data_IF_714780138178
#
_entry.id   IF_714780138178
#
_cell.length_a   1.000
_cell.length_b   1.000
_cell.length_c   1.000
_cell.angle_alpha   90.00
_cell.angle_beta   90.00
_cell.angle_gamma   90.00
#
_symmetry.space_group_name_H-M   'P 1'
#
loop_
_entity.id
_entity.type
_entity.pdbx_description
1 polymer ?
#
# COMPACT_ATOMS: atom_id res chain seq x y z
N UNK A 1 -17.36 -6.23 -7.21
CA UNK A 1 -16.77 -7.25 -7.99
C UNK A 1 -17.22 -8.41 -7.00
N UNK A 2 -18.01 -9.83 -7.10
CA UNK A 2 -17.75 -10.66 -6.35
C UNK A 2 -16.92 -11.54 -6.46
N UNK A 3 -16.45 -12.52 -5.32
CA UNK A 3 -15.57 -12.90 -5.24
C UNK A 3 -16.26 -14.41 -4.36
N UNK A 4 -16.54 -15.49 -5.22
CA UNK A 4 -17.51 -16.50 -4.87
C UNK A 4 -16.38 -17.50 -4.03
N UNK A 5 -15.33 -17.90 -4.22
CA UNK A 5 -14.38 -19.00 -4.40
C UNK A 5 -13.24 -18.28 -3.83
N UNK A 6 -12.10 -19.34 -2.49
CA UNK A 6 -10.89 -19.21 -2.24
C UNK A 6 -9.95 -18.58 -3.13
N UNK A 7 -9.99 -19.82 -4.47
CA UNK A 7 -8.86 -19.42 -5.68
C UNK A 7 -9.13 -18.14 -6.09
N UNK A 8 -10.31 -17.33 -6.37
CA UNK A 8 -10.63 -16.42 -6.99
C UNK A 8 -10.20 -14.88 -6.14
N UNK A 9 -10.15 -15.40 -4.78
CA UNK A 9 -9.72 -14.07 -3.94
C UNK A 9 -7.98 -14.21 -3.96
N UNK A 10 -7.02 -15.78 -3.96
CA UNK A 10 -6.01 -15.76 -4.13
C UNK A 10 -5.41 -14.81 -5.75
N UNK A 11 -6.33 -15.36 -6.28
CA UNK A 11 -5.81 -14.61 -8.10
C UNK A 11 -6.26 -13.75 -7.85
N UNK A 12 -6.93 -12.83 -7.65
CA UNK A 12 -7.81 -11.82 -6.98
C UNK A 12 -6.13 -10.86 -6.36
N UNK A 13 -5.93 -11.18 -4.90
CA UNK A 13 -4.70 -10.94 -4.17
C UNK A 13 -3.31 -10.61 -5.12
N UNK A 14 -3.19 -11.48 -5.92
CA UNK A 14 -1.34 -11.75 -7.13
C UNK A 14 -2.04 -10.61 -7.73
N UNK A 15 -3.22 -10.48 -9.00
CA UNK A 15 -3.41 -10.09 -10.17
C UNK A 15 -4.27 -8.25 -10.20
N UNK A 16 -4.82 -8.28 -8.93
CA UNK A 16 -6.36 -6.71 -9.48
C UNK A 16 -6.58 -6.01 -8.09
N UNK A 17 -5.36 -6.19 -7.17
CA UNK A 17 -5.28 -4.97 -5.97
C UNK A 17 -5.11 -3.59 -6.41
N UNK A 18 -5.29 -3.00 -7.30
CA UNK A 18 -5.15 -1.96 -7.86
C UNK A 18 -6.51 -1.68 -8.77
N UNK A 19 -7.45 -2.68 -8.90
CA UNK A 19 -8.88 -2.09 -9.51
C UNK A 19 -9.27 -0.99 -8.24
N UNK A 20 -10.54 0.06 -9.33
CA UNK A 20 -11.63 0.88 -8.11
C UNK A 20 -12.34 0.50 -7.83
N UNK A 21 -12.79 -0.86 -8.15
CA UNK A 21 -14.18 -1.92 -7.68
C UNK A 21 -14.37 -2.10 -6.63
N UNK A 22 -14.96 -1.85 -5.86
CA UNK A 22 -15.61 -2.98 -4.63
C UNK A 22 -15.78 -4.10 -4.55
N UNK A 23 -14.91 -4.77 -3.81
CA UNK A 23 -14.81 -6.47 -3.59
C UNK A 23 -16.27 -6.27 -2.44
N UNK A 24 -17.14 -7.40 -2.66
CA UNK A 24 -17.99 -8.31 -2.25
C UNK A 24 -17.79 -9.83 -1.63
N UNK A 25 -17.79 -10.38 -0.81
CA UNK A 25 -16.96 -11.58 -0.41
C UNK A 25 -18.39 -12.32 0.02
N UNK A 26 -18.89 -13.24 -1.16
CA UNK A 26 -19.64 -14.31 -0.82
C UNK A 26 -19.39 -15.76 -0.94
N UNK A 27 -18.10 -16.04 -0.16
CA UNK A 27 -17.81 -17.57 0.79
C UNK A 27 -19.29 -18.37 0.91
N UNK A 28 -19.19 -19.30 0.70
CA UNK A 28 -20.78 -20.11 1.03
C UNK A 28 -19.84 -20.33 2.83
N UNK A 29 -18.97 -20.41 3.38
CA UNK A 29 -18.54 -21.25 4.08
C UNK A 29 -18.39 -19.69 5.24
N UNK A 30 -18.98 -18.81 5.03
CA UNK A 30 -18.76 -17.73 6.01
C UNK A 30 -20.44 -17.03 5.98
N UNK A 31 -20.68 -16.54 7.42
CA UNK A 31 -22.08 -16.14 7.72
C UNK A 31 -22.17 -14.77 7.04
N UNK A 32 -23.24 -14.26 6.27
CA UNK A 32 -23.75 -12.95 5.76
C UNK A 32 -23.11 -11.72 6.40
N UNK A 33 -22.62 -11.52 7.83
CA UNK A 33 -22.41 -10.70 8.54
C UNK A 33 -20.37 -10.31 8.93
N UNK A 34 -20.22 -11.87 8.59
CA UNK A 34 -18.47 -11.83 8.51
C UNK A 34 -17.88 -11.51 7.32
N UNK A 35 -18.45 -11.96 6.36
CA UNK A 35 -18.33 -11.97 4.93
C UNK A 35 -18.39 -10.26 4.65
N UNK A 36 -19.58 -9.90 4.92
CA UNK A 36 -19.62 -8.19 5.21
C UNK A 36 -18.42 -7.44 5.40
N UNK A 37 -18.15 -7.57 7.01
CA UNK A 37 -17.15 -7.27 7.84
C UNK A 37 -15.96 -7.51 7.38
N UNK A 38 -15.51 -7.95 6.97
CA UNK A 38 -14.13 -8.46 5.90
C UNK A 38 -14.30 -8.18 4.78
N UNK A 39 -15.15 -8.20 4.23
CA UNK A 39 -15.38 -6.68 2.86
C UNK A 39 -14.66 -5.54 3.21
N UNK A 40 -15.31 -4.72 3.87
CA UNK A 40 -15.70 -3.58 4.13
C UNK A 40 -14.02 -3.45 4.98
N UNK A 41 -13.52 -4.31 5.54
CA UNK A 41 -12.25 -3.97 6.13
C UNK A 41 -11.11 -3.87 4.91
N UNK A 42 -11.10 -4.85 3.81
CA UNK A 42 -10.61 -5.17 2.68
C UNK A 42 -10.76 -3.36 1.67
N UNK A 43 -11.87 -3.25 1.57
CA UNK A 43 -12.10 -1.78 0.87
C UNK A 43 -11.98 -0.97 1.51
N UNK A 44 -11.88 -0.65 3.28
CA UNK A 44 -10.83 0.47 3.44
C UNK A 44 -9.21 0.19 3.90
N UNK A 45 -8.79 -0.85 3.91
CA UNK A 45 -7.43 -1.06 3.75
C UNK A 45 -6.78 -0.62 2.36
N UNK A 46 -8.08 -0.94 0.92
CA UNK A 46 -7.41 -0.50 0.03
C UNK A 46 -7.66 1.15 -0.36
N UNK A 47 -8.59 1.65 0.09
CA UNK A 47 -8.72 3.06 0.15
C UNK A 47 -7.13 3.86 0.95
N UNK A 48 -7.13 3.10 2.12
CA UNK A 48 -5.69 3.47 2.80
C UNK A 48 -4.59 3.58 2.09
N UNK A 49 -4.09 2.54 1.52
CA UNK A 49 -3.12 2.30 0.41
C UNK A 49 -2.45 3.16 -0.50
N UNK A 50 -1.45 3.96 -0.02
CA UNK A 50 -0.66 4.86 -0.99
C UNK A 50 -0.29 6.09 -0.83
N UNK A 51 -1.48 6.89 -0.68
CA UNK A 51 -1.33 8.57 -0.76
C UNK A 51 -0.47 8.98 1.22
N UNK A 52 -1.05 8.82 2.12
CA UNK A 52 -0.58 8.75 3.50
C UNK A 52 1.07 8.66 3.50
N UNK A 53 1.33 7.51 3.28
CA UNK A 53 2.86 6.96 3.21
C UNK A 53 3.34 7.67 1.75
N UNK A 54 3.36 8.10 0.70
CA UNK A 54 3.73 8.29 -0.11
C UNK A 54 3.80 9.88 0.26
N UNK A 55 2.84 10.67 0.52
CA UNK A 55 3.03 11.81 1.22
C UNK A 55 3.90 12.37 2.30
N UNK A 56 4.04 11.42 3.49
CA UNK A 56 4.94 11.37 4.25
C UNK A 56 6.52 11.20 3.84
N UNK A 57 6.50 9.69 2.88
CA UNK A 57 7.84 9.82 2.27
C UNK A 57 8.26 11.04 1.21
N UNK A 58 7.48 11.79 0.99
CA UNK A 58 7.69 13.27 -0.15
C UNK A 58 8.39 14.03 0.53
N UNK A 59 7.33 14.37 1.75
CA UNK A 59 8.19 15.21 3.08
C UNK A 59 9.08 14.90 3.38
N UNK A 60 9.25 13.75 4.06
CA UNK A 60 10.59 12.99 4.96
C UNK A 60 12.23 13.61 3.88
N UNK A 61 11.77 13.13 2.75
CA UNK A 61 12.63 13.46 0.99
C UNK A 61 13.33 14.64 1.52
N UNK A 62 11.95 15.66 1.10
CA UNK A 62 12.30 17.47 1.19
C UNK A 62 13.23 17.62 2.04
N UNK A 63 12.62 17.19 3.58
CA UNK A 63 13.62 17.95 4.86
C UNK A 63 14.81 17.80 4.34
N UNK A 64 15.26 16.31 4.38
CA UNK A 64 16.18 15.60 4.41
C UNK A 64 17.25 16.53 3.43
N UNK A 65 16.92 16.34 1.95
CA UNK A 65 17.43 17.12 1.32
C UNK A 65 18.18 18.08 1.54
N UNK A 66 16.72 19.03 1.75
CA UNK A 66 16.99 20.70 2.10
C UNK A 66 17.55 20.81 3.38
N UNK A 67 17.66 20.32 4.62
CA UNK A 67 18.88 19.90 5.72
C UNK A 67 20.12 20.17 4.79
N UNK A 68 20.33 19.04 4.18
CA UNK A 68 21.68 18.27 3.94
C UNK A 68 22.19 19.71 2.43
N UNK A 69 21.52 20.31 2.02
CA UNK A 69 22.01 21.34 1.28
C UNK A 69 21.86 22.97 2.13
N UNK A 70 21.56 22.81 3.34
CA UNK A 70 21.98 24.20 3.59
C UNK A 70 22.83 24.09 4.46
N UNK A 71 23.33 22.78 5.25
CA UNK A 71 24.41 22.49 5.80
C UNK A 71 25.67 22.62 5.51
N UNK A 72 25.34 22.06 4.15
CA UNK A 72 26.91 22.32 2.93
C UNK A 72 26.76 23.51 2.16
N UNK A 73 26.03 24.48 1.57
CA UNK A 73 26.55 25.15 1.02
C UNK A 73 25.67 26.69 1.25
N UNK A 74 25.00 27.01 2.66
CA UNK A 74 24.40 27.97 3.67
C UNK A 74 23.12 28.48 2.77
N UNK A 75 22.71 29.18 3.35
CA UNK A 75 21.60 29.74 3.11
C UNK A 75 21.44 30.53 1.61
N UNK A 76 21.92 31.15 1.12
CA UNK A 76 22.04 32.07 0.13
C UNK A 76 23.00 32.28 -0.95
N UNK A 77 23.21 30.82 -1.70
CA UNK A 77 25.01 31.23 -2.64
C UNK A 77 23.95 31.01 -4.16
N UNK A 78 24.42 31.29 -5.07
CA UNK A 78 23.98 31.34 -6.47
C UNK A 78 24.14 30.22 -6.90
N UNK A 79 25.19 29.00 -6.50
CA UNK A 79 25.45 27.73 -6.70
C UNK A 79 24.06 26.71 -6.21
N UNK A 80 23.42 27.47 -5.49
CA UNK A 80 22.36 26.47 -4.98
C UNK A 80 21.17 26.78 -5.89
N UNK A 81 20.84 27.52 -6.91
CA UNK A 81 19.85 27.90 -7.77
C UNK A 81 20.49 26.90 -9.13
N UNK A 82 21.38 27.02 -9.37
CA UNK A 82 21.71 26.12 -10.42
C UNK A 82 21.73 24.30 -10.08
N UNK A 83 21.92 24.20 -8.81
CA UNK A 83 21.59 22.81 -8.41
C UNK A 83 20.76 22.43 -7.82
N UNK A 84 19.26 22.94 -8.03
CA UNK A 84 17.82 22.96 -7.87
C UNK A 84 17.38 21.55 -8.99
N UNK A 85 17.39 21.90 -10.01
CA UNK A 85 17.02 20.68 -10.80
C UNK A 85 17.55 19.58 -10.54
N UNK A 86 18.90 19.03 -10.15
CA UNK A 86 19.15 17.70 -9.33
C UNK A 86 18.70 17.49 -7.81
N UNK A 87 17.79 18.55 -7.27
CA UNK A 87 17.76 18.31 -6.13
C UNK A 87 15.84 17.87 -6.53
N UNK A 88 15.58 18.55 -7.47
CA UNK A 88 14.44 18.04 -8.06
C UNK A 88 13.78 16.88 -8.25
N UNK A 89 15.44 16.45 -8.97
CA UNK A 89 15.48 14.84 -9.81
C UNK A 89 15.83 13.55 -8.68
N UNK A 90 16.03 14.61 -7.93
CA UNK A 90 16.64 13.01 -6.11
C UNK A 90 15.61 13.25 -5.12
N UNK A 91 14.56 14.27 -5.23
CA UNK A 91 13.51 14.32 -4.54
C UNK A 91 12.18 13.76 -5.29
N UNK A 92 12.19 13.73 -6.68
CA UNK A 92 11.29 12.93 -7.29
C UNK A 92 11.84 11.46 -6.99
N UNK A 93 13.15 11.09 -7.57
CA UNK A 93 13.02 9.71 -7.81
C UNK A 93 13.04 9.26 -6.21
N UNK A 94 13.30 9.53 -5.27
CA UNK A 94 13.15 9.42 -3.75
C UNK A 94 11.57 9.13 -3.51
N UNK A 95 10.67 10.05 -3.75
CA UNK A 95 9.23 10.16 -3.89
C UNK A 95 8.62 9.20 -4.22
N UNK A 96 9.28 8.30 -5.55
CA UNK A 96 8.77 7.57 -6.15
C UNK A 96 9.42 5.89 -5.73
N UNK A 97 10.71 5.78 -5.07
CA UNK A 97 10.85 4.75 -4.46
C UNK A 97 10.19 4.50 -3.30
N UNK A 98 9.86 5.48 -2.26
CA UNK A 98 8.83 5.29 -1.15
C UNK A 98 7.40 5.09 -1.61
N UNK A 99 6.30 5.34 -2.57
CA UNK A 99 5.59 4.72 -3.50
C UNK A 99 6.00 3.31 -3.57
N UNK A 100 6.85 2.90 -4.27
CA UNK A 100 6.88 1.66 -4.37
C UNK A 100 7.50 0.57 -3.78
N UNK A 101 8.30 0.88 -2.33
CA UNK A 101 8.09 0.53 -0.84
C UNK A 101 7.00 0.59 -0.27
N UNK A 102 6.60 1.47 -0.37
CA UNK A 102 4.42 1.60 0.49
C UNK A 102 3.73 1.18 0.14
N UNK A 103 3.43 0.51 -1.33
CA UNK A 103 3.22 -0.25 -1.64
C UNK A 103 3.77 -2.26 -1.66
N UNK A 104 4.45 -1.99 -1.65
CA UNK A 104 5.15 -3.11 -1.62
C UNK A 104 4.77 -3.61 0.35
N UNK A 105 5.01 -2.71 0.94
CA UNK A 105 4.82 -3.21 2.46
C UNK A 105 3.18 -3.41 2.55
N UNK A 106 2.74 -2.70 1.99
CA UNK A 106 0.82 -2.57 2.00
C UNK A 106 0.46 -4.22 1.36
N UNK A 107 0.94 -4.21 0.01
CA UNK A 107 0.86 -6.05 -0.44
C UNK A 107 1.33 -7.18 0.27
N UNK A 108 2.34 -6.78 1.09
CA UNK A 108 2.67 -7.71 2.27
C UNK A 108 1.92 -8.10 3.10
N UNK A 109 1.00 -7.11 4.00
CA UNK A 109 0.40 -6.85 5.08
C UNK A 109 -1.24 -7.80 4.55
N UNK A 110 -1.80 -7.80 3.47
CA UNK A 110 -2.70 -7.79 2.79
C UNK A 110 -2.18 -9.81 2.58
N UNK A 111 -1.49 -9.97 2.30
CA UNK A 111 -0.68 -11.47 1.66
C UNK A 111 -0.67 -11.74 2.92
N UNK A 112 -0.82 -11.31 3.84
CA UNK A 112 -0.70 -12.02 5.51
C UNK A 112 -1.94 -11.95 6.32
N UNK A 113 -2.67 -11.28 5.35
CA UNK A 113 -4.60 -11.42 5.93
C UNK A 113 -4.96 -12.46 5.66
N UNK A 114 -4.82 -12.52 4.34
CA UNK A 114 -5.48 -13.48 3.30
C UNK A 114 -4.96 -14.95 3.91
N UNK A 115 -3.39 -15.16 4.03
CA UNK A 115 -3.20 -16.68 4.19
C UNK A 115 -3.48 -16.39 5.75
N UNK A 116 -4.06 -16.01 7.06
CA UNK A 116 -4.19 -16.28 8.09
C UNK A 116 -5.32 -16.50 7.93
N UNK A 117 -6.32 -15.81 6.66
CA UNK A 117 -8.09 -16.30 6.63
C UNK A 117 -7.94 -17.85 6.42
N UNK A 118 -7.00 -17.92 5.14
CA UNK A 118 -7.23 -19.10 4.57
C UNK A 118 -6.87 -20.34 5.50
N UNK A 119 -5.83 -19.92 6.56
CA UNK A 119 -5.41 -21.16 7.78
C UNK A 119 -6.56 -21.26 8.53
N UNK A 120 -7.16 -20.28 8.52
CA UNK A 120 -9.01 -20.20 9.77
C UNK A 120 -9.66 -21.08 9.09
N UNK A 121 -9.84 -21.02 7.63
CA UNK A 121 -10.67 -21.83 6.97
C UNK A 121 -11.05 -23.27 6.76
N UNK A 122 -9.38 -23.34 6.37
CA UNK A 122 -8.73 -25.03 6.40
C UNK A 122 -9.02 -25.58 7.49
N UNK A 123 -8.53 -25.41 8.44
CA UNK A 123 -9.08 -25.42 9.90
C UNK A 123 -10.42 -25.63 10.43
N UNK A 124 -11.16 -25.49 9.62
CA UNK A 124 -12.66 -25.60 10.18
C UNK A 124 -13.31 -26.60 9.52
N UNK A 125 -12.86 -26.30 8.19
CA UNK A 125 -13.15 -27.72 7.20
C UNK A 125 -12.86 -29.41 7.67
N UNK A 126 -11.82 -29.43 8.51
CA UNK A 126 -11.18 -30.54 8.93
C UNK A 126 -11.76 -31.29 10.53
N UNK A 127 -12.55 -29.92 11.34
CA UNK A 127 -13.70 -30.71 12.14
C UNK A 127 -14.52 -30.98 11.83
N UNK A 128 -15.20 -30.97 10.63
CA UNK A 128 -16.71 -31.45 10.43
C UNK A 128 -16.24 -33.22 10.16
#
# INVERSE_FOLDING_TARGET
MAIDNLEQLRAWAGAKWYSKRPIALRLPELTEADAFAISERLNRQRSDCGCSLGAKGMVCAFVVTAAGLITHYGFFTTALLWRLPILLAATLFFAGLGKALGIAAARRRLQMEIDILFDCLTNQTQKE
#
